data_IF_414485769252
#
_entry.id   IF_414485769252
#
_cell.length_a   1.000
_cell.length_b   1.000
_cell.length_c   1.000
_cell.angle_alpha   90.00
_cell.angle_beta   90.00
_cell.angle_gamma   90.00
#
_symmetry.space_group_name_H-M   'P 1'
#
loop_
_entity.id
_entity.type
_entity.pdbx_description
1 polymer ?
#
# COMPACT_ATOMS: atom_id res chain seq x y z
N UNK A 1 -6.53 4.57 -14.14
CA UNK A 1 -7.28 3.93 -12.77
C UNK A 1 -7.92 2.37 -13.25
N UNK A 2 -7.29 1.73 -12.61
CA UNK A 2 -7.41 0.38 -12.41
C UNK A 2 -8.68 -0.24 -11.62
N UNK A 3 -10.28 0.32 -12.54
CA UNK A 3 -11.33 -0.07 -11.18
C UNK A 3 -11.77 -1.97 -11.90
N UNK A 4 -11.46 -2.52 -12.61
CA UNK A 4 -11.64 -3.38 -13.06
C UNK A 4 -10.95 -4.89 -12.22
N UNK A 5 -11.82 -5.61 -11.67
CA UNK A 5 -11.14 -6.44 -10.71
C UNK A 5 -10.35 -7.75 -11.35
N UNK A 6 -10.49 -7.76 -12.69
CA UNK A 6 -10.08 -8.68 -13.26
C UNK A 6 -8.25 -8.33 -14.32
N UNK A 7 -8.59 -7.10 -13.53
CA UNK A 7 -6.85 -5.95 -14.13
C UNK A 7 -5.92 -6.08 -13.08
N UNK A 8 -6.07 -6.25 -12.05
CA UNK A 8 -4.77 -7.04 -11.26
C UNK A 8 -4.50 -8.31 -10.92
N UNK A 9 -5.50 -9.22 -11.69
CA UNK A 9 -4.79 -10.57 -12.33
C UNK A 9 -4.48 -11.08 -13.10
N UNK A 10 -4.47 -10.04 -14.20
CA UNK A 10 -4.02 -9.92 -15.56
C UNK A 10 -2.52 -9.20 -15.79
N UNK A 11 -2.31 -8.32 -14.65
CA UNK A 11 -1.11 -7.69 -14.16
C UNK A 11 -0.14 -9.15 -13.26
N UNK A 12 -1.04 -9.31 -12.48
CA UNK A 12 -0.31 -10.31 -11.76
C UNK A 12 0.23 -11.91 -12.80
N UNK A 13 -0.63 -12.27 -13.40
CA UNK A 13 -0.21 -13.19 -14.27
C UNK A 13 1.21 -12.39 -15.46
N UNK A 14 0.95 -11.23 -15.40
CA UNK A 14 2.17 -10.26 -16.73
C UNK A 14 3.56 -10.84 -15.78
N UNK A 15 3.53 -10.46 -14.19
CA UNK A 15 4.64 -10.43 -13.83
C UNK A 15 5.09 -11.55 -13.40
N UNK A 16 4.08 -12.76 -13.34
CA UNK A 16 4.56 -14.17 -13.17
C UNK A 16 5.15 -14.87 -14.10
N UNK A 17 4.94 -14.60 -15.60
CA UNK A 17 5.30 -14.68 -16.86
C UNK A 17 6.83 -14.75 -16.85
N UNK A 18 7.26 -13.60 -16.26
CA UNK A 18 9.03 -13.48 -16.44
C UNK A 18 9.66 -14.53 -15.45
N UNK A 19 8.99 -15.88 -14.64
CA UNK A 19 9.33 -16.36 -14.22
C UNK A 19 10.85 -16.42 -13.09
N UNK A 20 10.45 -15.93 -12.21
CA UNK A 20 11.86 -14.99 -11.43
C UNK A 20 11.35 -15.99 -10.33
N UNK A 21 12.78 -17.07 -10.23
CA UNK A 21 12.52 -18.53 -9.65
C UNK A 21 12.14 -18.13 -7.70
N UNK A 22 12.40 -16.72 -7.42
CA UNK A 22 11.75 -16.29 -6.09
C UNK A 22 10.40 -16.10 -6.16
N UNK A 23 9.79 -15.77 -7.07
CA UNK A 23 8.42 -15.58 -6.99
C UNK A 23 7.54 -16.88 -7.45
N UNK A 24 8.10 -17.33 -8.54
CA UNK A 24 7.27 -18.89 -8.78
C UNK A 24 6.70 -19.83 -7.81
N UNK A 25 7.43 -20.10 -5.86
CA UNK A 25 7.00 -20.54 -5.53
C UNK A 25 5.78 -20.36 -4.58
N UNK A 26 5.59 -19.01 -5.12
CA UNK A 26 4.41 -18.14 -4.08
C UNK A 26 3.44 -17.82 -5.26
N UNK A 27 3.52 -17.78 -6.08
CA UNK A 27 2.44 -18.19 -7.57
C UNK A 27 0.75 -17.91 -6.84
N UNK A 28 0.86 -19.48 -6.27
CA UNK A 28 -0.79 -19.46 -5.36
C UNK A 28 -1.05 -18.72 -4.06
N UNK A 29 -0.65 -18.22 -3.76
CA UNK A 29 -0.49 -17.26 -2.70
C UNK A 29 -0.90 -15.86 -2.96
N UNK A 30 0.01 -15.25 -4.08
CA UNK A 30 -0.25 -14.26 -4.56
C UNK A 30 -2.10 -14.27 -5.41
N UNK A 31 -1.63 -15.40 -6.06
CA UNK A 31 -3.11 -15.29 -6.64
C UNK A 31 -4.27 -15.52 -5.97
N UNK A 32 -4.59 -16.00 -4.93
CA UNK A 32 -5.61 -16.04 -4.02
C UNK A 32 -5.67 -14.77 -2.79
N UNK A 33 -4.51 -13.81 -2.93
CA UNK A 33 -4.33 -12.47 -2.68
C UNK A 33 -5.12 -11.56 -3.41
N UNK A 34 -5.41 -11.88 -4.82
CA UNK A 34 -6.12 -11.06 -5.49
C UNK A 34 -7.45 -11.70 -5.82
N UNK A 35 -7.44 -12.52 -5.40
CA UNK A 35 -9.48 -12.78 -5.12
C UNK A 35 -10.05 -12.46 -3.94
N UNK A 36 -10.93 -11.66 -4.45
CA UNK A 36 -11.74 -11.27 -3.29
C UNK A 36 -12.41 -12.25 -2.02
N UNK A 37 -12.52 -13.30 -2.45
CA UNK A 37 -13.67 -14.30 -1.72
C UNK A 37 -12.53 -14.55 -0.79
N UNK A 38 -11.17 -15.55 -1.34
CA UNK A 38 -9.97 -15.84 -0.58
C UNK A 38 -9.07 -15.06 0.21
N UNK A 39 -9.26 -12.99 -0.23
CA UNK A 39 -8.45 -12.04 0.36
C UNK A 39 -8.53 -12.70 1.63
N UNK A 40 -9.07 -12.97 2.68
CA UNK A 40 -9.12 -12.41 3.93
C UNK A 40 -8.62 -13.73 4.91
N UNK A 41 -9.03 -14.86 3.93
CA UNK A 41 -8.36 -16.06 4.98
C UNK A 41 -7.14 -16.35 4.21
N UNK A 42 -6.21 -15.84 3.07
CA UNK A 42 -5.41 -15.49 2.86
C UNK A 42 -4.56 -14.72 4.07
N UNK A 43 -4.97 -13.72 3.88
CA UNK A 43 -3.89 -12.70 5.24
C UNK A 43 -3.83 -13.16 6.34
N UNK A 44 -4.46 -14.42 6.68
CA UNK A 44 -4.67 -15.21 7.88
C UNK A 44 -3.17 -16.49 7.92
N UNK A 45 -3.75 -17.30 6.83
CA UNK A 45 -2.73 -17.88 6.28
C UNK A 45 -1.09 -17.56 5.74
N UNK A 46 -1.42 -16.85 4.94
CA UNK A 46 0.09 -16.45 4.68
C UNK A 46 1.00 -15.09 5.45
N UNK A 47 0.99 -15.43 6.23
CA UNK A 47 1.32 -14.40 7.29
C UNK A 47 2.84 -13.77 6.34
N UNK A 48 3.43 -12.56 6.78
CA UNK A 48 4.23 -12.02 6.74
C UNK A 48 5.47 -11.69 7.42
N UNK A 49 5.24 -12.11 8.49
CA UNK A 49 6.39 -12.15 9.85
C UNK A 49 7.19 -12.86 9.54
N UNK A 50 8.49 -12.40 10.26
CA UNK A 50 9.15 -13.30 9.70
C UNK A 50 9.28 -14.80 10.89
N UNK A 51 9.05 -14.60 11.47
CA UNK A 51 8.20 -15.58 12.64
C UNK A 51 7.65 -16.84 11.65
N UNK A 52 7.02 -16.71 10.68
CA UNK A 52 6.18 -17.28 10.04
C UNK A 52 6.77 -18.75 9.40
N UNK A 53 7.80 -17.97 8.89
CA UNK A 53 8.76 -18.48 7.69
C UNK A 53 8.36 -19.15 6.25
N UNK A 54 7.13 -18.11 6.22
CA UNK A 54 5.95 -17.97 5.05
C UNK A 54 6.55 -17.97 3.61
N UNK A 55 7.63 -16.77 4.17
CA UNK A 55 8.57 -16.34 2.74
C UNK A 55 9.95 -16.54 2.79
N UNK A 56 10.73 -17.09 2.41
CA UNK A 56 12.59 -17.27 2.41
C UNK A 56 13.01 -15.58 2.67
N UNK A 57 13.94 -15.46 3.72
CA UNK A 57 14.66 -14.32 3.30
C UNK A 57 15.34 -14.01 2.03
N UNK A 58 15.57 -14.95 1.14
CA UNK A 58 16.37 -14.47 -0.41
C UNK A 58 15.09 -13.73 -1.45
N UNK A 59 14.08 -14.03 -0.94
CA UNK A 59 12.79 -14.26 -1.60
C UNK A 59 11.79 -12.82 -1.04
N UNK A 60 12.16 -12.54 -0.15
CA UNK A 60 11.43 -11.31 0.33
C UNK A 60 11.46 -10.31 -0.17
N UNK A 61 13.01 -9.96 -0.78
CA UNK A 61 13.27 -8.42 -1.63
C UNK A 61 12.08 -8.85 -2.73
N UNK A 62 12.09 -9.42 -3.66
CA UNK A 62 11.11 -9.86 -4.72
C UNK A 62 9.75 -9.92 -4.50
N UNK A 63 9.43 -10.85 -3.49
CA UNK A 63 7.84 -11.06 -3.65
C UNK A 63 7.16 -10.12 -2.29
N UNK A 64 7.57 -9.75 -1.49
CA UNK A 64 7.07 -8.49 -0.66
C UNK A 64 6.48 -6.94 -1.70
N UNK A 65 7.59 -6.75 -2.48
CA UNK A 65 7.18 -5.27 -2.98
C UNK A 65 6.04 -5.95 -4.07
N UNK A 66 5.73 -7.35 -4.42
CA UNK A 66 4.48 -7.38 -5.16
C UNK A 66 2.97 -7.37 -4.42
N UNK A 67 3.64 -8.28 -3.20
CA UNK A 67 2.16 -8.30 -1.87
C UNK A 67 2.22 -6.65 -1.27
N UNK A 68 2.99 -5.80 -1.63
CA UNK A 68 3.01 -4.33 -1.23
C UNK A 68 1.65 -3.67 -1.93
N UNK A 69 2.15 -4.10 -3.47
CA UNK A 69 1.62 -3.39 -4.96
C UNK A 69 0.03 -4.20 -4.62
N UNK A 70 -0.30 -5.54 -4.01
CA UNK A 70 -1.21 -6.21 -4.48
C UNK A 70 -2.34 -5.39 -3.29
N UNK A 71 -1.79 -5.36 -2.22
CA UNK A 71 -2.74 -4.89 -0.93
C UNK A 71 -2.91 -3.60 -1.01
N UNK A 72 -2.14 -2.60 -1.44
CA UNK A 72 -2.23 -0.92 -1.78
C UNK A 72 -3.54 -0.86 -3.04
N UNK A 73 -3.57 -1.62 -3.93
CA UNK A 73 -4.29 -1.70 -4.90
C UNK A 73 -6.12 -2.19 -4.31
N UNK A 74 -5.93 -2.88 -3.50
CA UNK A 74 -6.92 -3.52 -2.53
C UNK A 74 -7.76 -2.87 -1.30
N UNK A 75 -6.86 -1.71 -1.30
CA UNK A 75 -7.32 -0.59 0.05
C UNK A 75 -7.33 0.72 -0.48
N UNK A 76 -7.42 0.61 -2.44
CA UNK A 76 -8.24 2.11 -2.87
C UNK A 76 -8.92 1.67 -4.06
N UNK A 77 -9.29 0.79 -4.35
CA UNK A 77 -10.51 -0.20 -4.77
C UNK A 77 -11.76 0.15 -3.54
N UNK A 78 -12.14 1.23 -4.02
CA UNK A 78 -13.93 1.84 -3.79
C UNK A 78 -14.83 0.49 -4.31
N UNK A 79 -14.79 -0.69 -3.62
CA UNK A 79 -15.13 -1.57 -3.80
C UNK A 79 -16.99 -1.11 -3.08
N UNK A 80 -17.84 -0.74 -3.96
CA UNK A 80 -19.19 -0.57 -3.48
C UNK A 80 -19.25 0.59 -2.74
N UNK A 81 -20.05 1.31 -3.32
CA UNK A 81 -20.35 2.60 -1.66
C UNK A 81 -21.46 2.18 -0.93
N UNK A 82 -21.27 0.99 -0.52
CA UNK A 82 -21.85 0.36 0.78
C UNK A 82 -21.54 0.28 1.87
N UNK A 83 -22.37 1.23 2.96
CA UNK A 83 -22.29 1.25 4.07
C UNK A 83 -20.93 1.64 4.82
N UNK A 84 -20.98 3.18 5.35
CA UNK A 84 -20.11 3.77 6.45
C UNK A 84 -18.86 2.92 6.92
N UNK A 85 -18.03 2.54 6.84
CA UNK A 85 -17.50 1.83 7.71
C UNK A 85 -16.88 0.41 6.92
N UNK A 86 -17.25 0.09 5.69
CA UNK A 86 -16.70 -1.05 5.24
C UNK A 86 -15.14 -0.93 4.76
N UNK A 87 -14.64 0.73 3.92
CA UNK A 87 -13.61 0.95 3.65
C UNK A 87 -12.31 0.89 4.50
N UNK A 88 -13.20 1.52 5.39
CA UNK A 88 -12.17 1.53 7.06
C UNK A 88 -11.63 0.27 7.38
N UNK A 89 -12.34 -0.51 7.57
CA UNK A 89 -12.00 -2.17 8.24
C UNK A 89 -11.38 -2.80 7.71
N UNK A 90 -11.33 -2.66 5.94
CA UNK A 90 -10.26 -3.07 5.20
C UNK A 90 -9.12 -2.55 5.29
N UNK A 91 -8.93 -1.39 5.20
CA UNK A 91 -7.77 -0.82 5.34
C UNK A 91 -7.18 -0.95 6.94
N UNK A 92 -7.44 -1.39 7.83
CA UNK A 92 -7.08 -1.80 9.05
C UNK A 92 -7.16 -3.46 8.81
N UNK A 93 -7.21 -3.94 8.33
CA UNK A 93 -7.22 -5.42 8.27
C UNK A 93 -5.90 -5.66 7.26
N UNK A 94 -5.54 -4.67 6.11
CA UNK A 94 -4.21 -4.92 5.73
C UNK A 94 -3.23 -4.40 6.71
N UNK A 95 -3.54 -3.20 7.11
CA UNK A 95 -2.76 -2.17 7.91
C UNK A 95 -2.50 -3.44 8.83
N UNK A 96 -2.72 -3.87 10.11
CA UNK A 96 -2.60 -4.83 10.68
C UNK A 96 -1.80 -6.52 9.97
N UNK A 97 -2.25 -6.56 8.82
CA UNK A 97 -1.63 -7.54 8.09
C UNK A 97 0.20 -7.27 7.70
N UNK A 98 0.42 -5.59 7.20
CA UNK A 98 1.41 -4.93 6.90
C UNK A 98 2.19 -4.74 8.34
N UNK A 99 1.98 -5.08 9.70
CA UNK A 99 2.60 -4.47 10.69
C UNK A 99 3.43 -5.89 11.01
N UNK A 100 2.92 -6.51 10.28
CA UNK A 100 4.47 -8.06 10.23
C UNK A 100 5.43 -7.92 9.58
N UNK A 101 5.29 -6.51 8.72
CA UNK A 101 6.53 -5.97 7.82
C UNK A 101 7.71 -5.55 8.34
N UNK A 102 9.18 -5.95 7.95
CA UNK A 102 10.08 -5.02 8.49
C UNK A 102 10.35 -3.27 8.09
N UNK A 103 10.60 -2.40 8.47
CA UNK A 103 10.96 -1.12 8.53
C UNK A 103 11.12 -0.90 6.90
N UNK A 104 12.07 -1.57 6.39
CA UNK A 104 12.52 -1.06 4.78
C UNK A 104 11.11 -1.63 4.03
N UNK A 105 10.12 -2.57 4.79
CA UNK A 105 9.61 -2.59 3.65
C UNK A 105 8.39 -1.64 3.94
N UNK A 106 7.67 -1.79 5.22
CA UNK A 106 6.87 -0.54 5.63
C UNK A 106 7.57 0.78 4.87
N UNK A 107 8.72 1.17 4.36
CA UNK A 107 8.94 2.47 4.56
C UNK A 107 8.91 2.36 2.38
N UNK A 108 9.19 1.00 1.79
CA UNK A 108 8.24 1.08 0.30
C UNK A 108 6.99 1.08 0.11
N UNK A 109 6.17 0.95 1.52
CA UNK A 109 4.40 0.43 1.14
C UNK A 109 4.33 2.11 1.72
N UNK A 110 5.12 3.12 2.26
CA UNK A 110 4.77 4.52 2.60
C UNK A 110 5.06 5.13 1.33
N UNK A 111 6.03 5.35 1.21
CA UNK A 111 6.80 5.76 -0.67
C UNK A 111 6.13 5.87 -1.52
N UNK A 112 5.03 4.74 -1.65
CA UNK A 112 4.17 4.01 -3.13
C UNK A 112 2.96 5.10 -2.55
N UNK A 113 2.52 4.51 -1.31
CA UNK A 113 1.10 5.51 -1.29
C UNK A 113 0.60 6.44 -0.74
N UNK A 114 1.99 7.00 -0.78
CA UNK A 114 1.99 8.92 -0.97
C UNK A 114 3.10 9.33 -2.04
N UNK A 115 3.20 8.54 -2.73
CA UNK A 115 4.03 9.12 -3.67
C UNK A 115 3.88 10.43 -4.60
N UNK A 116 2.41 10.50 -4.75
CA UNK A 116 1.93 11.75 -5.08
C UNK A 116 2.10 12.79 -4.19
N UNK A 117 2.59 13.05 -2.81
CA UNK A 117 3.21 14.02 -2.00
C UNK A 117 4.51 13.98 -1.89
N UNK A 118 5.37 13.00 -2.47
CA UNK A 118 6.99 12.60 -2.38
C UNK A 118 7.12 14.14 -2.58
N UNK A 119 7.13 14.69 -3.71
CA UNK A 119 8.05 16.42 -3.57
C UNK A 119 7.82 17.29 -2.60
N UNK A 120 6.46 17.19 -2.03
CA UNK A 120 5.64 18.21 -0.87
C UNK A 120 6.36 17.73 0.29
N UNK A 121 6.71 16.47 0.50
CA UNK A 121 7.13 15.84 2.03
C UNK A 121 8.48 16.51 3.06
N UNK A 122 9.09 17.37 2.41
CA UNK A 122 10.46 18.11 2.30
C UNK A 122 10.33 19.75 2.04
N UNK A 123 9.31 20.15 1.69
CA UNK A 123 8.73 21.51 1.85
C UNK A 123 8.78 21.75 3.32
N UNK A 124 8.72 23.36 3.22
CA UNK A 124 7.71 23.65 4.27
C UNK A 124 6.04 24.26 3.33
N UNK A 125 5.35 24.32 4.72
CA UNK A 125 3.81 24.42 4.17
C UNK A 125 4.00 26.13 3.28
N UNK A 126 4.25 26.70 3.50
CA UNK A 126 4.65 28.17 2.80
C UNK A 126 5.47 28.04 1.13
N UNK A 127 6.56 27.40 1.09
CA UNK A 127 6.84 27.01 -0.19
C UNK A 127 5.65 25.64 -0.82
N UNK A 128 5.39 25.11 0.02
CA UNK A 128 4.11 24.39 -1.18
C UNK A 128 3.03 24.94 -1.40
N UNK A 129 2.93 25.86 -0.69
CA UNK A 129 1.19 26.60 -1.22
C UNK A 129 2.12 27.75 -2.46
N UNK A 130 3.53 28.42 -2.49
CA UNK A 130 4.18 29.11 -3.62
C UNK A 130 3.89 28.14 -4.67
N UNK A 131 4.66 27.01 -4.80
CA UNK A 131 4.57 26.17 -5.76
C UNK A 131 3.64 25.10 -6.20
N UNK A 132 2.66 24.99 -5.54
CA UNK A 132 1.14 25.16 -5.98
C UNK A 132 0.51 26.27 -6.50
N UNK A 133 0.49 27.16 -6.28
CA UNK A 133 -0.28 28.58 -7.10
C UNK A 133 0.69 28.40 -8.10
N UNK A 134 1.82 28.78 -8.50
CA UNK A 134 2.63 28.90 -9.32
C UNK A 134 2.37 27.72 -10.47
N UNK A 135 2.30 26.48 -10.39
CA UNK A 135 2.59 25.28 -11.48
C UNK A 135 0.91 24.82 -11.18
N UNK A 136 -0.04 25.49 -11.14
CA UNK A 136 -1.62 25.20 -10.89
C UNK A 136 -2.12 25.04 -11.94
N UNK A 137 -2.12 23.51 -12.38
CA UNK A 137 -2.81 22.81 -14.22
C UNK A 137 -3.75 22.07 -13.50
N UNK A 138 -4.95 22.99 -13.64
CA UNK A 138 -6.29 22.40 -13.43
C UNK A 138 -6.61 21.10 -14.09
N UNK A 139 -6.12 21.03 -15.26
CA UNK A 139 -5.99 19.49 -15.71
C UNK A 139 -5.79 18.10 -15.20
N UNK A 140 -4.75 18.62 -13.97
CA UNK A 140 -3.82 17.47 -13.59
C UNK A 140 -3.95 17.66 -11.64
N UNK A 141 -5.06 18.52 -11.64
CA UNK A 141 -5.37 18.46 -10.09
C UNK A 141 -6.03 16.69 -9.69
N UNK A 142 -5.47 16.46 -8.25
CA UNK A 142 -6.30 15.74 -7.58
C UNK A 142 -7.77 16.02 -7.12
N UNK A 143 -8.22 15.51 -7.40
CA UNK A 143 -9.53 15.60 -6.88
C UNK A 143 -9.61 15.69 -5.18
N UNK A 144 -10.67 16.52 -4.83
CA UNK A 144 -10.68 16.20 -3.11
C UNK A 144 -10.75 15.37 -2.00
N UNK A 145 -12.02 14.30 -3.70
CA UNK A 145 -12.05 13.04 -3.02
C UNK A 145 -10.85 11.54 -2.49
N UNK A 146 -10.26 12.55 -3.86
CA UNK A 146 -8.52 11.33 -3.48
C UNK A 146 -8.21 11.93 -2.36
N UNK A 147 -7.81 13.62 -2.35
CA UNK A 147 -6.96 14.11 -0.88
C UNK A 147 -7.81 13.66 0.14
N UNK A 148 -9.07 13.40 0.23
CA UNK A 148 -9.63 13.18 0.89
C UNK A 148 -9.53 11.46 1.91
N UNK A 149 -9.37 10.60 0.81
CA UNK A 149 -9.03 9.31 0.88
C UNK A 149 -7.75 9.04 1.40
N UNK A 150 -6.90 10.14 0.76
CA UNK A 150 -5.68 9.87 1.54
C UNK A 150 -4.94 9.90 3.01
N UNK A 151 -5.80 11.13 3.39
CA UNK A 151 -5.75 11.36 4.25
C UNK A 151 -6.22 10.26 5.38
N UNK A 152 -7.27 9.69 5.27
CA UNK A 152 -7.62 8.97 5.72
C UNK A 152 -7.05 7.04 5.87
N UNK A 153 -6.54 7.44 5.14
CA UNK A 153 -5.38 6.07 4.56
C UNK A 153 -3.85 6.69 5.59
N UNK A 154 -3.61 7.62 5.79
CA UNK A 154 -2.55 8.40 6.41
C UNK A 154 -2.71 8.68 8.32
N UNK A 155 -4.18 8.62 8.51
CA UNK A 155 -5.19 8.36 9.57
C UNK A 155 -5.01 6.97 10.34
N UNK A 156 -5.19 6.00 9.75
CA UNK A 156 -5.04 4.57 9.67
C UNK A 156 -3.25 3.96 9.60
N UNK A 157 -2.41 4.37 8.85
CA UNK A 157 -1.25 4.45 8.96
C UNK A 157 -0.51 4.77 10.23
N UNK A 158 -1.04 5.86 10.92
CA UNK A 158 -0.50 6.72 11.87
C UNK A 158 -1.13 5.59 13.38
N UNK A 159 -2.83 5.54 12.93
CA UNK A 159 -2.63 4.34 14.34
C UNK A 159 -1.98 2.86 14.51
N UNK A 160 -1.41 2.27 13.22
CA UNK A 160 -1.20 0.72 13.29
C UNK A 160 0.61 1.39 13.55
N UNK A 161 0.93 2.24 12.87
CA UNK A 161 2.32 2.63 12.80
C UNK A 161 3.50 3.46 13.82
N UNK A 162 2.32 4.65 14.42
CA UNK A 162 2.79 5.19 15.24
C UNK A 162 3.31 5.09 16.19
N UNK A 163 3.50 3.82 16.98
CA UNK A 163 4.28 3.54 17.72
C UNK A 163 5.60 2.32 17.50
N UNK A 164 5.69 2.34 16.23
CA UNK A 164 6.45 1.19 15.74
C UNK A 164 7.60 2.03 14.73
N UNK A 165 6.94 3.09 14.24
CA UNK A 165 8.21 3.46 13.41
C UNK A 165 9.25 3.86 14.22
N UNK A 166 10.45 4.04 13.57
CA UNK A 166 11.52 4.55 14.08
C UNK A 166 11.83 5.98 13.83
N UNK A 167 12.78 6.35 14.49
CA UNK A 167 12.98 8.27 14.30
C UNK A 167 13.36 8.06 12.66
N UNK A 168 13.85 7.49 11.78
CA UNK A 168 14.05 7.55 10.35
C UNK A 168 12.97 7.58 9.87
N UNK A 169 11.82 6.68 10.03
CA UNK A 169 10.53 6.97 9.43
C UNK A 169 9.79 7.68 9.97
N UNK A 170 9.64 8.15 11.05
CA UNK A 170 8.88 9.20 12.01
C UNK A 170 9.56 10.61 11.23
N UNK A 171 10.77 10.86 11.10
CA UNK A 171 11.37 11.71 10.50
C UNK A 171 10.56 12.06 9.03
N UNK A 172 10.73 11.30 8.16
CA UNK A 172 9.83 11.13 6.78
C UNK A 172 8.37 11.75 7.46
N UNK A 173 7.70 11.35 7.83
CA UNK A 173 6.72 10.95 7.74
C UNK A 173 5.74 12.39 8.95
N UNK A 174 6.98 13.11 9.93
CA UNK A 174 6.85 14.33 10.60
C UNK A 174 7.35 15.11 10.55
N UNK A 175 8.42 15.34 9.80
CA UNK A 175 8.92 16.52 9.61
C UNK A 175 8.09 17.95 8.91
N UNK A 176 7.35 18.16 9.54
CA UNK A 176 6.61 19.73 9.90
C UNK A 176 7.48 20.61 10.21
#
# INVERSE_FOLDING_TARGET
KNKNPGLQKYALDCVLNYKNKSVVPYKANLQNLVDEKKFKEQLTLFKITEDANNIQPDDREHVVPIILRILYGKMTIKLGADKKGGGQARRSLVMRYLAGCNENELKIFIEMAFSQFAPYMDMKPKEILQTVSCHLDLKSIISPGKLHSILNLFEVVREYFGGYMKDELLSHLLTV
#
